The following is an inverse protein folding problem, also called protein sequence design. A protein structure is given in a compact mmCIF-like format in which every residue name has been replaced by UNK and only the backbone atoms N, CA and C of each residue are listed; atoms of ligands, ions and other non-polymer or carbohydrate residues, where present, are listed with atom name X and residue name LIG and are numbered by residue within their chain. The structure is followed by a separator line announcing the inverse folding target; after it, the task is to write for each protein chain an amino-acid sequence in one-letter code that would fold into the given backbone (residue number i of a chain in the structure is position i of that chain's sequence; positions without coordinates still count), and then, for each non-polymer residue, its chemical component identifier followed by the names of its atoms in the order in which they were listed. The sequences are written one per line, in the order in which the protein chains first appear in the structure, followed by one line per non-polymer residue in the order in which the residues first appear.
data_IF_414681892419
#
_entry.id   IF_414681892419
#
_cell.length_a   1.000
_cell.length_b   1.000
_cell.length_c   1.000
_cell.angle_alpha   90.00
_cell.angle_beta   90.00
_cell.angle_gamma   90.00
#
_symmetry.space_group_name_H-M   'P 1'
#
loop_
_entity.id
_entity.type
_entity.pdbx_description
1 polymer ?
#
# COMPACT_ATOMS: atom_id res chain seq x y z
N UNK A 1 14.46 17.40 8.89
CA UNK A 1 12.93 17.92 8.16
C UNK A 1 11.69 17.99 9.11
N UNK A 2 10.23 18.50 9.01
CA UNK A 2 9.27 18.42 9.61
C UNK A 2 8.34 17.33 8.86
N UNK A 3 7.34 16.93 10.16
CA UNK A 3 6.45 16.01 10.02
C UNK A 3 4.86 16.01 10.56
N UNK A 4 4.26 16.08 9.84
CA UNK A 4 2.68 16.26 10.11
C UNK A 4 2.10 15.23 10.34
N UNK A 5 1.76 14.75 11.21
CA UNK A 5 0.62 13.40 11.64
C UNK A 5 -0.75 13.56 11.58
N UNK A 6 -1.49 12.59 10.46
CA UNK A 6 -2.71 12.83 10.96
C UNK A 6 -3.66 11.46 10.71
N UNK A 7 -4.21 11.82 12.11
CA UNK A 7 -5.09 10.42 12.94
C UNK A 7 -6.29 10.68 13.14
N UNK A 8 -6.84 9.28 12.32
CA UNK A 8 -8.50 9.03 11.89
C UNK A 8 -8.74 9.12 13.11
N UNK A 9 -10.06 10.15 13.13
CA UNK A 9 -10.83 10.30 14.38
C UNK A 9 -11.56 8.38 15.08
N UNK A 10 -11.76 8.44 16.05
CA UNK A 10 -12.79 7.63 16.41
C UNK A 10 -13.87 7.37 16.57
N UNK A 11 -14.69 6.49 16.81
CA UNK A 11 -15.97 6.38 16.45
C UNK A 11 -16.43 6.25 17.70
N UNK A 12 -16.18 5.98 18.68
CA UNK A 12 -16.04 6.17 20.44
C UNK A 12 -16.04 7.42 20.88
N UNK A 13 -16.98 7.75 21.46
CA UNK A 13 -16.48 9.18 21.98
C UNK A 13 -17.27 10.00 23.16
N UNK A 14 -16.81 10.76 23.62
CA UNK A 14 -17.19 10.84 25.57
C UNK A 14 -18.06 11.65 25.23
N UNK A 15 -19.41 11.98 26.38
CA UNK A 15 -20.57 12.54 25.48
C UNK A 15 -20.89 13.77 26.22
N UNK A 16 -19.25 14.63 26.47
CA UNK A 16 -19.13 16.30 26.70
C UNK A 16 -18.08 17.08 25.48
N UNK A 17 -18.53 17.85 25.57
CA UNK A 17 -17.85 18.91 24.97
C UNK A 17 -16.16 18.76 25.12
N UNK A 18 -15.42 18.75 24.51
CA UNK A 18 -14.11 18.55 25.02
C UNK A 18 -12.93 18.75 23.78
N UNK A 19 -11.62 18.82 23.83
CA UNK A 19 -10.51 18.90 23.26
C UNK A 19 -10.49 17.86 22.13
N UNK A 20 -10.31 17.51 20.45
CA UNK A 20 -10.48 16.56 19.94
C UNK A 20 -9.80 14.94 20.54
N UNK A 21 -8.63 15.89 21.02
CA UNK A 21 -7.44 14.57 21.31
C UNK A 21 -7.92 14.54 22.61
N UNK A 22 -9.19 14.44 22.97
CA UNK A 22 -9.86 13.75 24.14
C UNK A 22 -11.11 13.08 23.97
N UNK A 23 -12.03 13.69 23.22
CA UNK A 23 -13.15 13.71 22.76
C UNK A 23 -13.29 11.95 22.08
N UNK A 24 -12.26 11.54 21.55
CA UNK A 24 -12.28 10.31 21.12
C UNK A 24 -11.66 9.30 22.48
N UNK A 25 -12.43 7.78 22.08
CA UNK A 25 -11.56 7.27 23.48
C UNK A 25 -11.12 5.72 22.92
N UNK A 26 -11.52 5.26 21.74
CA UNK A 26 -11.13 4.29 21.14
C UNK A 26 -10.02 3.60 21.13
N UNK A 27 -9.42 2.74 20.94
CA UNK A 27 -8.07 1.94 21.40
C UNK A 27 -7.38 2.33 20.05
N UNK A 28 -7.58 2.05 19.35
CA UNK A 28 -6.90 3.01 17.08
C UNK A 28 -7.26 4.17 17.74
N UNK A 29 -7.48 4.59 17.52
CA UNK A 29 -7.81 6.18 17.98
C UNK A 29 -5.96 6.29 18.93
N UNK A 30 -6.46 6.02 20.30
CA UNK A 30 -5.74 6.84 21.53
C UNK A 30 -4.40 6.04 21.11
N UNK A 31 -3.90 5.17 20.92
CA UNK A 31 -2.95 4.67 20.27
C UNK A 31 -2.42 5.43 18.83
N UNK A 32 -2.88 5.13 18.64
CA UNK A 32 -2.48 6.42 17.29
C UNK A 32 -1.77 7.65 17.52
N UNK A 33 -2.98 8.78 18.17
CA UNK A 33 -2.62 9.93 18.69
C UNK A 33 -1.49 9.89 19.59
N UNK A 34 -1.34 8.51 20.86
CA UNK A 34 -0.31 8.65 21.52
C UNK A 34 1.06 8.43 20.89
N UNK A 35 1.18 7.89 19.81
CA UNK A 35 2.16 7.59 18.84
C UNK A 35 2.55 9.11 18.13
N UNK A 36 1.84 9.45 17.48
CA UNK A 36 1.81 11.07 16.39
C UNK A 36 2.62 12.11 17.92
N UNK A 37 1.85 12.07 18.82
CA UNK A 37 2.39 13.17 19.99
C UNK A 37 4.24 12.52 20.55
N UNK A 38 4.30 11.47 20.17
CA UNK A 38 5.72 10.90 21.01
C UNK A 38 6.76 11.57 19.86
N UNK A 39 6.26 11.58 19.00
CA UNK A 39 7.08 11.91 17.43
C UNK A 39 7.40 13.18 16.95
N UNK A 40 6.01 13.80 17.05
CA UNK A 40 5.72 15.63 16.51
C UNK A 40 6.95 15.89 17.09
N UNK A 41 7.56 17.13 16.59
CA UNK A 41 8.16 18.01 17.11
C UNK A 41 7.44 19.27 18.09
N UNK A 42 6.29 19.42 17.75
CA UNK A 42 5.52 20.32 17.98
C UNK A 42 3.92 19.88 18.43
N UNK A 43 3.02 20.20 19.12
CA UNK A 43 1.87 20.38 19.30
C UNK A 43 0.88 20.61 17.75
N UNK A 44 0.97 21.70 16.95
CA UNK A 44 0.41 22.11 15.79
C UNK A 44 1.11 21.12 14.97
N UNK A 45 1.99 20.02 14.92
CA UNK A 45 2.01 19.23 13.67
C UNK A 45 0.99 17.85 13.65
N UNK A 46 0.41 18.15 14.35
CA UNK A 46 -0.47 16.54 15.06
C UNK A 46 -2.12 16.93 14.60
N UNK A 47 -2.73 17.07 13.55
CA UNK A 47 -3.89 16.80 13.39
C UNK A 47 -4.65 15.27 13.35
N UNK A 48 -6.20 15.80 13.81
CA UNK A 48 -7.25 14.70 13.55
C UNK A 48 -7.83 14.87 12.12
N UNK A 49 -8.42 13.81 11.60
CA UNK A 49 -9.04 13.22 10.54
C UNK A 49 -10.66 12.93 11.11
N UNK A 50 -11.45 14.52 10.87
CA UNK A 50 -13.12 13.92 11.47
C UNK A 50 -13.74 13.84 10.14
N UNK A 51 -14.61 12.83 9.68
CA UNK A 51 -15.70 12.92 8.68
C UNK A 51 -16.91 14.55 9.15
N UNK A 52 -17.14 14.83 9.61
CA UNK A 52 -18.10 15.81 10.46
C UNK A 52 -16.91 17.29 10.19
N UNK A 53 -16.31 17.12 10.35
CA UNK A 53 -15.22 18.41 10.59
C UNK A 53 -13.74 18.78 9.55
N UNK A 54 -13.32 17.90 8.84
CA UNK A 54 -12.65 17.73 8.08
C UNK A 54 -10.97 17.32 9.17
N UNK A 55 -10.25 18.75 8.85
CA UNK A 55 -9.16 18.61 10.01
C UNK A 55 -9.03 19.49 11.03
N UNK A 56 -8.79 18.67 12.35
CA UNK A 56 -8.85 19.08 13.56
C UNK A 56 -7.51 19.31 14.03
N UNK A 57 -7.25 20.24 15.03
CA UNK A 57 -6.05 20.67 15.68
C UNK A 57 -6.48 19.59 16.64
N UNK A 58 -6.01 19.00 17.67
CA UNK A 58 -5.75 18.07 18.58
C UNK A 58 -6.83 19.04 19.80
N UNK A 59 -6.49 20.70 19.95
CA UNK A 59 -6.81 21.03 20.89
C UNK A 59 -8.34 21.61 20.77
N UNK A 60 -8.56 21.49 19.46
CA UNK A 60 -10.35 21.60 19.24
C UNK A 60 -11.64 21.90 19.54
N UNK A 61 -12.35 22.59 20.70
CA UNK A 61 -13.09 22.03 21.23
C UNK A 61 -14.51 21.29 20.53
N UNK A 62 -14.80 20.44 20.35
CA UNK A 62 -15.65 19.32 19.76
C UNK A 62 -16.72 18.74 20.24
N UNK A 63 -18.16 18.86 20.18
CA UNK A 63 -19.36 18.19 20.56
C UNK A 63 -19.56 16.50 20.27
N UNK A 64 -19.67 15.88 20.83
CA UNK A 64 -19.65 14.59 20.20
C UNK A 64 -21.20 14.07 19.26
N UNK A 65 -20.62 13.47 18.12
CA UNK A 65 -21.68 12.97 17.17
C UNK A 65 -21.32 11.93 16.36
N UNK A 66 -22.80 10.94 16.19
CA UNK A 66 -22.28 9.94 15.41
C UNK A 66 -22.54 10.18 13.68
N UNK A 67 -21.22 10.52 12.99
CA UNK A 67 -21.04 9.91 11.87
C UNK A 67 -19.75 9.42 11.79
N UNK A 68 -19.83 8.31 10.88
CA UNK A 68 -18.88 7.41 10.11
C UNK A 68 -18.60 8.45 8.59
N UNK A 69 -17.49 7.54 7.99
CA UNK A 69 -17.04 8.26 6.57
C UNK A 69 -17.91 7.55 5.62
N UNK A 70 -18.33 5.68 5.76
CA UNK A 70 -18.98 5.13 4.77
C UNK A 70 -20.15 6.11 4.68
N UNK A 71 -20.87 6.60 5.53
CA UNK A 71 -22.46 7.24 5.73
C UNK A 71 -21.99 8.76 4.67
N UNK A 72 -21.16 9.25 4.49
CA UNK A 72 -20.86 10.54 3.55
C UNK A 72 -21.65 10.41 1.80
N UNK A 73 -22.60 10.42 1.97
CA UNK A 73 -22.85 10.48 0.42
C UNK A 73 -21.76 11.44 -0.94
N UNK A 74 -21.55 11.57 -2.21
CA UNK A 74 -20.90 12.09 -2.84
C UNK A 74 -20.83 13.79 -2.61
N UNK A 75 -21.51 14.13 -2.31
CA UNK A 75 -22.03 15.48 -2.17
C UNK A 75 -21.31 16.05 -0.77
N UNK A 76 -21.48 15.26 0.20
CA UNK A 76 -20.60 15.12 1.35
C UNK A 76 -19.16 15.05 2.02
N UNK A 77 -18.52 13.96 0.71
CA UNK A 77 -17.30 13.86 0.47
C UNK A 77 -16.91 14.90 -0.16
N UNK A 78 -17.56 15.85 -0.98
CA UNK A 78 -16.83 16.84 -1.49
C UNK A 78 -16.38 17.68 -0.59
N UNK A 79 -17.47 18.10 -0.08
CA UNK A 79 -17.78 18.84 1.00
C UNK A 79 -16.42 18.90 2.36
N UNK A 80 -16.28 17.70 2.49
CA UNK A 80 -15.39 16.95 3.56
C UNK A 80 -13.97 17.12 2.90
N UNK A 81 -13.61 16.92 1.55
CA UNK A 81 -12.34 17.66 0.63
C UNK A 81 -12.01 18.90 1.22
N UNK A 82 -13.05 19.89 0.53
CA UNK A 82 -13.08 21.05 0.64
C UNK A 82 -12.79 21.76 2.44
N UNK A 83 -13.21 20.76 2.92
CA UNK A 83 -12.91 21.70 4.28
C UNK A 83 -11.51 20.97 4.67
N UNK A 84 -11.25 19.84 4.70
CA UNK A 84 -9.44 19.46 4.34
C UNK A 84 -8.57 20.48 4.24
N UNK A 85 -9.44 21.03 2.45
CA UNK A 85 -8.49 22.21 1.88
C UNK A 85 -8.20 23.36 2.24
N UNK A 86 -9.15 23.59 3.28
CA UNK A 86 -9.26 24.92 3.80
C UNK A 86 -8.52 24.91 4.94
N UNK A 87 -8.26 23.85 6.00
CA UNK A 87 -8.30 23.67 7.24
C UNK A 87 -6.58 23.30 7.09
N UNK A 88 -5.95 22.90 5.97
CA UNK A 88 -4.46 22.68 5.73
C UNK A 88 -3.95 23.84 6.33
N UNK A 89 -2.57 23.65 6.88
CA UNK A 89 -1.71 24.94 6.85
C UNK A 89 -1.29 25.87 5.68
N UNK A 90 -1.44 27.36 5.73
CA UNK A 90 -1.10 28.00 4.45
C UNK A 90 -0.17 27.77 4.16
N UNK A 91 1.13 27.60 5.14
CA UNK A 91 2.64 27.63 4.75
C UNK A 91 3.17 26.45 5.73
N UNK A 92 3.18 25.21 5.13
CA UNK A 92 4.49 24.29 5.54
C UNK A 92 5.48 24.78 5.36
N UNK A 93 5.78 24.17 6.50
CA UNK A 93 7.37 24.07 6.69
C UNK A 93 8.27 23.35 6.16
N UNK A 94 8.86 23.73 5.12
CA UNK A 94 9.63 22.34 3.88
C UNK A 94 11.14 22.66 4.58
N UNK A 95 11.75 21.22 4.66
CA UNK A 95 11.04 20.15 4.14
C UNK A 95 9.97 19.57 5.14
N UNK A 96 8.86 19.16 4.19
CA UNK A 96 8.04 18.66 4.63
C UNK A 96 7.56 16.90 4.85
N UNK A 97 7.37 16.17 5.30
CA UNK A 97 6.40 14.84 5.19
C UNK A 97 5.40 14.62 6.44
N UNK A 98 4.45 13.54 5.19
CA UNK A 98 2.76 13.70 5.94
C UNK A 98 2.88 11.92 6.46
N UNK A 99 2.42 11.99 7.37
CA UNK A 99 2.09 10.25 8.04
C UNK A 99 0.82 10.48 8.21
N UNK A 100 -0.21 9.66 7.79
CA UNK A 100 -1.18 9.41 7.97
C UNK A 100 -1.25 8.20 8.65
N UNK A 101 -1.67 8.07 9.91
CA UNK A 101 -1.76 7.09 10.80
C UNK A 101 -3.22 6.55 10.83
N UNK A 102 -4.35 6.11 9.90
CA UNK A 102 -5.64 6.27 8.97
C UNK A 102 -6.25 5.21 7.90
N UNK A 103 -6.92 4.78 7.78
CA UNK A 103 -7.26 3.92 6.99
C UNK A 103 -7.26 4.62 5.83
N UNK A 104 -7.08 3.55 4.60
CA UNK A 104 -7.11 4.13 2.78
C UNK A 104 -8.34 4.97 2.80
N UNK A 105 -9.41 4.97 3.23
CA UNK A 105 -10.42 5.67 2.80
C UNK A 105 -10.13 7.00 3.47
N UNK A 106 -9.71 7.34 4.41
CA UNK A 106 -9.15 9.13 4.53
C UNK A 106 -8.22 9.19 3.71
N UNK A 107 -6.91 8.38 3.45
CA UNK A 107 -5.75 8.72 2.57
C UNK A 107 -6.51 9.24 1.26
N UNK A 108 -7.70 8.50 0.68
CA UNK A 108 -7.94 8.67 -0.72
C UNK A 108 -8.84 10.48 -0.54
N UNK A 109 -9.39 10.62 0.46
CA UNK A 109 -9.87 11.81 0.57
C UNK A 109 -8.85 12.72 0.91
N UNK A 110 -7.85 12.77 1.81
CA UNK A 110 -6.82 13.61 2.21
C UNK A 110 -5.98 13.93 1.05
N UNK A 111 -5.83 13.23 -0.03
CA UNK A 111 -4.81 12.98 -1.35
C UNK A 111 -5.65 14.02 -2.12
N UNK A 112 -7.09 13.79 -2.31
CA UNK A 112 -8.08 14.95 -3.28
C UNK A 112 -7.94 16.20 -2.80
N UNK A 113 -7.73 16.68 -1.56
CA UNK A 113 -7.84 17.83 -0.86
C UNK A 113 -6.92 18.25 -0.93
N UNK A 114 -5.24 17.58 -1.37
CA UNK A 114 -3.85 18.22 -1.55
C UNK A 114 -3.65 18.69 -3.36
N UNK A 115 -4.95 18.14 -4.04
CA UNK A 115 -4.58 18.71 -5.52
C UNK A 115 -4.66 20.34 -5.52
N UNK A 116 -3.79 20.65 -6.43
CA UNK A 116 -3.61 21.72 -7.00
C UNK A 116 -3.35 23.39 -5.76
N UNK A 117 -3.13 22.56 -4.14
CA UNK A 117 -2.49 23.04 -3.36
C UNK A 117 -0.39 22.56 -3.53
N UNK A 118 0.27 22.99 -2.07
CA UNK A 118 1.93 22.57 -2.10
C UNK A 118 1.60 21.01 -1.65
N UNK A 119 1.01 20.62 -0.70
CA UNK A 119 0.51 19.29 -0.25
C UNK A 119 0.67 18.54 -1.77
N UNK A 120 -0.10 18.38 -2.82
CA UNK A 120 0.39 17.75 -3.29
C UNK A 120 1.19 17.08 -3.93
N UNK A 121 2.77 17.37 -3.61
CA UNK A 121 4.00 17.57 -4.17
C UNK A 121 4.81 16.77 -3.21
N UNK A 122 4.14 16.84 -1.51
CA UNK A 122 4.26 16.07 -0.33
C UNK A 122 4.41 14.76 0.02
N UNK A 123 5.46 13.83 0.08
CA UNK A 123 5.30 12.88 0.35
C UNK A 123 4.09 12.08 1.49
N UNK A 124 3.44 11.40 1.15
CA UNK A 124 2.25 10.98 2.28
C UNK A 124 2.57 9.40 2.80
N UNK A 125 2.73 8.98 3.42
CA UNK A 125 2.99 7.72 4.31
C UNK A 125 2.12 7.47 4.73
N UNK A 126 1.78 5.84 4.60
CA UNK A 126 0.19 5.31 5.36
C UNK A 126 0.40 4.35 5.62
N UNK A 127 1.26 4.41 7.09
CA UNK A 127 2.01 2.76 7.58
C UNK A 127 0.46 1.77 8.07
N UNK A 128 -0.63 2.28 8.24
CA UNK A 128 -1.52 1.28 8.49
C UNK A 128 -2.35 0.94 7.03
N UNK A 129 -2.69 1.12 6.51
CA UNK A 129 -3.72 0.97 5.52
C UNK A 129 -3.57 -0.55 4.92
N UNK A 130 -2.54 -1.34 5.47
CA UNK A 130 -2.68 -2.55 4.75
C UNK A 130 -2.78 -3.87 5.71
N UNK A 131 -2.65 -2.94 7.01
CA UNK A 131 -3.48 -3.99 8.44
C UNK A 131 -4.79 -3.98 9.32
N UNK A 132 -4.75 -4.57 9.88
CA UNK A 132 -6.42 -5.09 10.60
C UNK A 132 -6.41 -3.88 11.07
N UNK A 133 -7.51 -3.50 12.03
CA UNK A 133 -7.50 -2.79 13.11
C UNK A 133 -6.58 -3.35 14.27
N UNK A 134 -6.55 -4.75 14.77
CA UNK A 134 -5.56 -5.21 15.74
C UNK A 134 -3.94 -5.14 15.00
N UNK A 135 -3.84 -5.67 14.36
CA UNK A 135 -2.39 -5.38 13.91
C UNK A 135 -1.62 -3.58 13.96
N UNK A 136 -2.95 -3.00 13.31
CA UNK A 136 -2.53 -1.69 13.69
C UNK A 136 -2.57 -0.94 14.65
N UNK A 137 -2.99 -1.45 15.86
CA UNK A 137 -3.09 -1.19 17.31
C UNK A 137 -2.08 -1.87 17.94
N UNK A 138 -1.21 -3.08 17.56
CA UNK A 138 -0.29 -3.53 17.57
C UNK A 138 0.79 -3.16 17.18
N UNK A 139 1.69 -2.59 15.61
CA UNK A 139 2.21 -1.78 15.11
C UNK A 139 2.56 -0.22 15.72
N UNK A 140 1.38 0.25 16.23
CA UNK A 140 1.78 1.53 17.25
C UNK A 140 2.18 1.32 18.56
N UNK A 141 2.06 0.52 18.66
CA UNK A 141 2.34 -0.15 20.18
C UNK A 141 4.00 -0.14 19.76
N UNK A 142 4.52 -1.33 18.88
CA UNK A 142 5.75 -1.77 18.70
C UNK A 142 6.53 -0.63 18.35
N UNK A 143 6.09 -0.02 16.99
CA UNK A 143 7.03 0.75 16.08
C UNK A 143 7.40 2.16 16.88
N UNK A 144 7.33 2.73 18.23
CA UNK A 144 7.47 3.93 18.99
C UNK A 144 8.95 4.02 18.01
N UNK A 145 9.76 3.79 17.41
CA UNK A 145 11.22 4.12 17.55
C UNK A 145 11.78 3.84 15.55
N UNK A 146 10.84 3.32 14.71
CA UNK A 146 10.71 2.92 13.45
C UNK A 146 10.77 3.78 12.18
N UNK A 147 9.91 4.85 12.40
CA UNK A 147 9.27 5.85 11.37
C UNK A 147 10.59 6.61 10.72
N UNK A 148 11.41 7.09 11.56
CA UNK A 148 12.28 7.85 11.59
C UNK A 148 13.37 7.60 10.12
N UNK A 149 13.47 6.05 10.38
CA UNK A 149 14.13 5.24 9.22
C UNK A 149 13.68 5.75 7.74
N UNK A 150 14.32 6.77 7.44
CA UNK A 150 13.86 6.69 5.64
C UNK A 150 14.47 5.66 4.84
N UNK A 151 13.78 4.26 5.04
CA UNK A 151 14.16 3.04 4.38
C UNK A 151 12.55 2.93 3.87
N UNK A 152 11.73 3.23 2.75
CA UNK A 152 10.67 3.04 1.78
C UNK A 152 10.68 1.19 1.79
N UNK A 153 10.21 0.79 3.57
CA UNK A 153 10.15 -0.38 3.75
C UNK A 153 8.67 -1.40 3.00
N UNK A 154 8.24 -2.57 2.34
CA UNK A 154 7.19 -3.20 1.95
C UNK A 154 6.86 -3.90 3.26
N UNK A 155 5.67 -3.84 4.11
CA UNK A 155 5.64 -4.84 4.73
C UNK A 155 5.75 -5.88 4.96
N UNK A 156 7.39 -6.34 5.52
CA UNK A 156 7.67 -7.83 5.40
C UNK A 156 6.68 -8.49 6.46
N UNK A 157 5.95 -9.59 5.76
CA UNK A 157 5.23 -10.52 6.60
C UNK A 157 6.09 -11.47 7.09
N UNK A 158 5.48 -12.13 8.92
CA UNK A 158 5.89 -13.07 9.50
C UNK A 158 7.64 -12.85 9.43
N UNK A 159 7.74 -12.16 10.95
CA UNK A 159 8.93 -11.65 11.57
C UNK A 159 9.49 -13.24 12.72
N UNK A 160 9.48 -14.39 11.87
CA UNK A 160 10.40 -15.38 12.22
C UNK A 160 10.70 -16.05 10.55
N UNK A 161 11.08 -15.29 9.68
CA UNK A 161 11.04 -16.05 8.44
C UNK A 161 12.75 -15.54 7.97
N UNK A 162 13.72 -16.44 7.89
CA UNK A 162 14.96 -15.65 7.31
C UNK A 162 15.54 -14.82 6.44
N UNK A 163 16.58 -14.02 6.63
CA UNK A 163 16.16 -12.90 5.22
C UNK A 163 16.25 -13.71 3.79
N UNK A 164 16.59 -14.50 3.36
CA UNK A 164 16.09 -14.77 2.02
C UNK A 164 14.46 -14.84 1.67
N UNK A 165 13.89 -15.74 2.65
CA UNK A 165 12.42 -15.78 3.05
C UNK A 165 11.73 -14.39 2.79
N UNK A 166 12.32 -13.10 3.65
CA UNK A 166 11.24 -12.02 3.80
C UNK A 166 11.95 -11.52 2.12
N UNK A 167 13.08 -11.09 1.77
CA UNK A 167 12.90 -11.06 0.23
C UNK A 167 12.45 -11.57 -0.71
N UNK A 168 12.23 -13.36 -0.37
CA UNK A 168 11.50 -13.96 -1.56
C UNK A 168 10.07 -13.71 -1.45
N UNK A 169 9.38 -12.73 -0.46
CA UNK A 169 8.22 -12.74 0.02
C UNK A 169 8.17 -11.04 -0.69
N UNK A 170 8.86 -10.64 -0.44
CA UNK A 170 8.61 -8.93 -1.29
C UNK A 170 8.77 -9.11 -2.34
N UNK A 171 9.47 -9.90 -3.28
CA UNK A 171 9.55 -9.91 -4.77
C UNK A 171 8.06 -10.36 -5.04
N UNK A 172 7.70 -11.84 -4.33
CA UNK A 172 7.10 -12.36 -4.74
C UNK A 172 5.43 -11.02 -4.52
N UNK A 173 5.21 -10.58 -3.78
CA UNK A 173 4.13 -9.63 -3.83
C UNK A 173 4.14 -8.26 -4.30
N UNK A 174 5.13 -7.83 -4.97
CA UNK A 174 5.53 -7.10 -5.79
C UNK A 174 5.21 -7.54 -7.24
N UNK A 175 5.10 -8.31 -7.52
CA UNK A 175 5.24 -9.52 -8.73
C UNK A 175 3.97 -9.48 -8.78
N UNK A 176 2.96 -10.00 -7.84
CA UNK A 176 1.40 -9.73 -7.79
C UNK A 176 0.86 -8.88 -7.83
N UNK A 177 1.29 -7.73 -7.33
CA UNK A 177 0.58 -6.48 -7.38
C UNK A 177 0.85 -5.60 -8.66
N UNK A 178 1.96 -5.88 -9.15
CA UNK A 178 1.84 -5.86 -10.89
C UNK A 178 1.39 -6.20 -11.84
N UNK A 179 1.55 -7.36 -11.75
CA UNK A 179 0.32 -8.32 -12.60
C UNK A 179 -1.48 -8.11 -12.48
N UNK A 180 -1.42 -7.70 -11.00
CA UNK A 180 -2.61 -7.24 -10.93
C UNK A 180 -3.06 -5.59 -12.18
N UNK A 181 -2.00 -4.53 -11.63
CA UNK A 181 -2.39 -4.17 -12.40
C UNK A 181 -2.25 -3.46 -13.73
N UNK A 182 -1.48 -4.47 -14.48
CA UNK A 182 -0.99 -4.82 -15.49
C UNK A 182 -2.51 -5.63 -16.33
N UNK A 183 -2.90 -6.79 -15.66
CA UNK A 183 -4.33 -6.97 -16.03
C UNK A 183 -5.66 -5.84 -15.92
N UNK A 184 -5.88 -5.11 -15.17
CA UNK A 184 -6.40 -3.89 -14.81
C UNK A 184 -6.95 -3.13 -16.55
N UNK A 185 -5.64 -2.59 -17.14
CA UNK A 185 -5.43 -1.67 -18.42
C UNK A 185 -6.03 -2.63 -19.30
N UNK A 186 -6.65 -3.59 -19.36
CA UNK A 186 -7.27 -4.56 -20.39
C UNK A 186 -6.64 -5.72 -20.43
N UNK A 187 -7.40 -7.06 -21.04
CA UNK A 187 -6.31 -8.35 -21.86
C UNK A 187 -5.37 -8.00 -22.32
N UNK A 188 -4.32 -8.17 -22.00
CA UNK A 188 -3.16 -8.46 -22.58
C UNK A 188 -3.24 -9.05 -24.08
N UNK A 189 -3.45 -8.84 -25.50
CA UNK A 189 -3.86 -9.60 -26.71
C UNK A 189 -2.69 -11.17 -26.97
N UNK A 190 -1.62 -10.53 -26.43
CA UNK A 190 -0.67 -11.67 -26.51
C UNK A 190 -0.03 -12.42 -24.99
N UNK A 191 -0.46 -13.65 -24.44
CA UNK A 191 0.23 -13.99 -23.43
C UNK A 191 2.26 -14.11 -23.02
N UNK A 192 2.31 -13.72 -24.61
CA UNK A 192 3.95 -13.76 -24.51
C UNK A 192 4.14 -12.57 -23.63
N UNK A 193 3.44 -11.29 -24.78
CA UNK A 193 4.17 -9.88 -24.75
C UNK A 193 3.85 -9.59 -23.35
N UNK A 194 2.92 -10.38 -21.87
CA UNK A 194 2.27 -10.04 -20.87
C UNK A 194 3.69 -11.22 -19.63
N UNK A 195 4.03 -11.80 -20.55
CA UNK A 195 5.00 -12.51 -19.91
C UNK A 195 6.45 -12.18 -19.68
N UNK A 196 6.41 -11.70 -20.73
CA UNK A 196 7.75 -10.43 -21.12
C UNK A 196 8.02 -9.20 -20.06
N UNK A 197 6.45 -8.57 -20.65
CA UNK A 197 6.45 -7.42 -19.66
C UNK A 197 6.65 -7.42 -18.21
N UNK A 198 5.69 -8.64 -17.11
CA UNK A 198 6.49 -9.44 -16.03
C UNK A 198 7.47 -9.50 -15.93
N UNK A 199 8.40 -10.24 -16.91
CA UNK A 199 9.73 -10.35 -16.42
C UNK A 199 10.52 -9.41 -16.74
N UNK A 200 10.00 -8.47 -16.99
CA UNK A 200 11.26 -7.29 -17.25
C UNK A 200 11.11 -6.45 -16.03
N UNK A 201 9.15 -6.36 -15.88
CA UNK A 201 9.39 -5.39 -14.19
C UNK A 201 10.19 -5.88 -13.31
N UNK A 202 10.10 -7.68 -13.02
CA UNK A 202 10.21 -8.50 -11.74
C UNK A 202 11.90 -8.30 -11.89
N UNK A 203 12.33 -8.28 -13.21
CA UNK A 203 13.68 -7.85 -13.31
C UNK A 203 14.32 -6.77 -13.02
N UNK A 204 13.23 -5.41 -12.64
CA UNK A 204 13.93 -4.15 -12.41
C UNK A 204 13.79 -3.90 -10.91
N UNK A 205 12.78 -4.81 -10.52
CA UNK A 205 12.32 -4.73 -9.32
C UNK A 205 13.82 -5.62 -8.18
N UNK A 206 14.17 -6.35 -8.78
CA UNK A 206 15.03 -7.39 -8.57
C UNK A 206 16.56 -6.58 -8.31
N UNK A 207 17.22 -5.89 -9.64
CA UNK A 207 17.94 -4.58 -9.54
C UNK A 207 17.73 -3.78 -8.46
N UNK A 208 16.70 -3.44 -8.46
CA UNK A 208 16.20 -2.11 -6.86
C UNK A 208 16.73 -2.53 -5.58
N UNK A 209 16.33 -4.00 -5.51
CA UNK A 209 16.51 -4.72 -4.16
C UNK A 209 18.28 -5.04 -4.10
N UNK A 210 18.82 -5.78 -5.03
CA UNK A 210 19.92 -6.14 -4.90
C UNK A 210 21.17 -4.66 -4.84
N UNK A 211 20.65 -3.45 -5.35
CA UNK A 211 21.32 -2.66 -5.27
C UNK A 211 21.17 -2.02 -3.62
N UNK A 212 20.51 -2.30 -2.79
CA UNK A 212 20.21 -1.92 -1.05
C UNK A 212 21.11 -3.52 -0.29
N UNK A 213 21.35 -4.37 -0.85
CA UNK A 213 21.28 -5.30 0.05
C UNK A 213 23.04 -5.80 -0.31
N UNK A 214 24.03 -5.68 0.98
CA UNK A 214 25.17 -5.62 1.53
C UNK A 214 25.91 -7.14 0.89
N UNK A 215 25.18 -8.06 0.45
CA UNK A 215 25.39 -9.27 0.76
C UNK A 215 26.16 -10.36 -0.42
N UNK A 216 26.69 -11.54 -0.17
CA UNK A 216 27.19 -12.48 -1.34
C UNK A 216 26.09 -12.99 -1.87
N UNK A 217 25.81 -13.22 -3.43
CA UNK A 217 24.43 -13.78 -3.63
C UNK A 217 24.67 -14.87 -4.26
N UNK A 218 23.70 -15.70 -4.31
CA UNK A 218 23.62 -16.99 -5.23
C UNK A 218 23.94 -16.78 -6.68
N UNK A 219 24.90 -17.36 -7.47
CA UNK A 219 25.22 -17.24 -8.92
C UNK A 219 24.11 -17.95 -9.78
N UNK A 220 22.98 -18.26 -9.52
CA UNK A 220 21.83 -18.82 -10.34
C UNK A 220 20.37 -18.74 -9.30
N UNK A 221 19.67 -18.02 -10.11
CA UNK A 221 18.16 -18.26 -9.35
C UNK A 221 17.15 -18.84 -10.76
N UNK A 222 16.57 -19.37 -10.10
CA UNK A 222 15.61 -20.02 -11.36
C UNK A 222 14.00 -19.71 -10.91
N UNK A 223 13.36 -19.09 -11.46
CA UNK A 223 12.22 -19.07 -11.50
C UNK A 223 11.38 -20.09 -11.75
N UNK A 224 10.50 -20.96 -11.52
CA UNK A 224 10.03 -21.93 -11.81
C UNK A 224 8.22 -21.39 -11.88
N UNK A 225 7.22 -21.21 -13.24
CA UNK A 225 5.92 -21.35 -12.57
C UNK A 225 5.29 -22.88 -13.47
N UNK A 226 5.20 -23.51 -12.91
CA UNK A 226 4.72 -24.81 -13.10
C UNK A 226 3.54 -25.18 -12.62
N UNK A 227 2.36 -24.90 -13.44
CA UNK A 227 0.86 -25.72 -13.05
C UNK A 227 0.23 -27.09 -12.81
N UNK A 228 0.50 -27.26 -12.20
CA UNK A 228 -0.18 -29.09 -12.10
C UNK A 228 -1.64 -29.11 -12.01
N UNK A 229 -2.71 -28.10 -12.60
CA UNK A 229 -4.01 -28.24 -12.77
C UNK A 229 -4.44 -28.77 -14.05
N UNK A 230 -5.66 -29.49 -13.46
CA UNK A 230 -5.65 -30.04 -15.29
C UNK A 230 -6.57 -28.99 -15.82
N UNK A 231 -6.87 -28.21 -15.48
CA UNK A 231 -7.61 -26.78 -16.03
C UNK A 231 -7.37 -25.66 -16.47
N UNK A 232 -5.71 -25.91 -16.50
CA UNK A 232 -4.82 -24.65 -17.01
C UNK A 232 -4.72 -23.46 -16.42
N UNK A 233 -3.73 -22.76 -16.27
CA UNK A 233 -2.56 -22.04 -15.54
C UNK A 233 -3.94 -20.56 -15.59
N UNK A 234 -4.86 -20.24 -16.23
CA UNK A 234 -5.87 -18.81 -16.03
C UNK A 234 -6.39 -18.91 -15.09
N UNK A 235 -7.17 -20.30 -14.89
CA UNK A 235 -8.28 -20.87 -13.90
C UNK A 235 -8.01 -21.00 -12.60
N UNK A 236 -7.17 -20.98 -12.02
CA UNK A 236 -6.69 -21.19 -10.89
C UNK A 236 -6.17 -19.70 -10.34
N UNK A 237 -5.27 -18.79 -11.49
CA UNK A 237 -5.47 -17.38 -10.95
C UNK A 237 -6.65 -16.75 -10.19
N UNK A 238 -7.18 -17.12 -11.07
CA UNK A 238 -8.87 -16.37 -11.13
C UNK A 238 -9.59 -16.78 -9.67
N UNK A 239 -9.68 -18.06 -9.69
CA UNK A 239 -10.12 -18.46 -8.14
C UNK A 239 -9.60 -17.84 -7.00
N UNK A 240 -8.15 -17.49 -6.91
CA UNK A 240 -7.71 -16.64 -6.00
C UNK A 240 -7.85 -15.05 -6.09
N UNK A 241 -8.53 -14.61 -7.00
CA UNK A 241 -9.06 -13.08 -7.17
C UNK A 241 -10.53 -12.60 -6.85
N UNK A 242 -11.68 -14.06 -7.29
CA UNK A 242 -12.94 -13.42 -6.54
C UNK A 242 -13.99 -13.07 -7.94
N UNK A 243 -13.05 -13.46 -8.82
CA UNK A 243 -14.23 -13.38 -10.32
C UNK A 243 -14.99 -14.58 -10.39
N UNK A 244 -16.33 -13.98 -11.22
CA UNK A 244 -17.47 -15.10 -11.54
C UNK A 244 -16.84 -15.96 -12.72
N UNK A 245 -17.02 -17.15 -12.63
CA UNK A 245 -17.15 -18.46 -13.44
C UNK A 245 -17.88 -18.18 -14.59
N UNK A 246 -18.83 -17.62 -14.38
CA UNK A 246 -19.85 -17.92 -15.83
C UNK A 246 -19.33 -17.17 -17.07
N UNK A 247 -18.78 -16.05 -16.75
CA UNK A 247 -18.54 -15.16 -17.90
C UNK A 247 -17.27 -15.91 -19.02
N UNK A 248 -15.93 -16.53 -18.01
CA UNK A 248 -14.97 -16.98 -18.81
C UNK A 248 -15.00 -17.73 -19.90
N UNK A 249 -16.11 -19.02 -19.26
CA UNK A 249 -16.62 -20.54 -19.99
C UNK A 249 -17.52 -20.32 -21.52
N UNK A 250 -17.36 -18.58 -22.00
CA UNK A 250 -18.29 -17.88 -23.07
C UNK A 250 -17.25 -17.80 -24.38
N UNK A 251 -15.93 -17.50 -23.81
CA UNK A 251 -14.64 -17.61 -24.89
C UNK A 251 -13.80 -18.68 -25.23
N UNK A 252 -13.66 -19.29 -26.45
CA UNK A 252 -13.15 -20.47 -26.52
C UNK A 252 -11.36 -19.77 -26.59
N UNK A 253 -10.67 -20.42 -25.72
CA UNK A 253 -9.12 -20.63 -25.87
C UNK A 253 -8.15 -21.59 -26.07
N UNK A 254 -7.61 -21.80 -26.27
CA UNK A 254 -6.44 -23.14 -26.47
C UNK A 254 -5.71 -23.44 -25.15
N UNK A 255 -6.89 -25.49 -25.18
CA UNK A 255 -6.38 -25.98 -23.83
C UNK A 255 -5.15 -26.67 -23.90
N UNK A 256 -3.80 -25.69 -24.28
CA UNK A 256 -2.47 -26.82 -23.78
C UNK A 256 -2.29 -26.04 -22.41
N UNK A 257 -1.87 -26.87 -21.74
CA UNK A 257 -0.68 -26.40 -20.54
C UNK A 257 0.28 -25.63 -21.21
N UNK A 258 0.41 -24.68 -19.90
CA UNK A 258 1.97 -23.27 -20.31
C UNK A 258 2.84 -24.02 -19.43
N UNK A 259 3.85 -24.50 -19.60
CA UNK A 259 4.87 -24.69 -18.63
C UNK A 259 5.81 -23.28 -18.82
N UNK A 260 6.11 -22.43 -18.10
CA UNK A 260 7.11 -21.49 -18.10
C UNK A 260 7.91 -21.54 -16.97
N UNK A 261 9.42 -21.30 -17.33
CA UNK A 261 10.58 -21.18 -16.58
C UNK A 261 11.27 -19.43 -17.12
N UNK A 262 11.47 -18.84 -15.77
CA UNK A 262 12.78 -17.90 -16.19
C UNK A 262 13.78 -18.52 -14.96
N UNK A 263 15.04 -17.92 -16.14
CA UNK A 263 16.37 -18.50 -15.65
C UNK A 263 17.10 -17.08 -15.70
N UNK A 264 17.31 -16.70 -14.35
CA UNK A 264 18.87 -15.80 -14.65
C UNK A 264 20.11 -16.17 -14.07
N UNK A 265 20.75 -16.07 -15.25
CA UNK A 265 22.64 -16.61 -15.10
C UNK A 265 23.12 -15.35 -15.43
N UNK A 266 24.39 -15.52 -14.90
CA UNK A 266 25.43 -14.12 -15.23
C UNK A 266 25.33 -13.72 -16.53
N UNK A 267 24.76 -12.60 -16.86
CA UNK A 267 25.05 -11.80 -18.23
C UNK A 267 23.41 -12.21 -19.13
N UNK A 268 22.65 -13.27 -18.82
CA UNK A 268 21.87 -13.45 -19.80
C UNK A 268 20.18 -13.58 -18.76
N UNK A 269 19.03 -13.62 -19.26
CA UNK A 269 17.76 -13.75 -18.99
C UNK A 269 17.31 -14.41 -19.92
N UNK A 270 16.92 -15.68 -19.62
CA UNK A 270 15.77 -16.61 -20.33
C UNK A 270 14.46 -16.94 -20.10
N UNK A 271 13.71 -17.05 -20.75
CA UNK A 271 12.69 -17.53 -20.77
C UNK A 271 12.86 -18.51 -21.55
N UNK A 272 11.71 -19.87 -21.17
CA UNK A 272 11.52 -21.36 -21.68
C UNK A 272 9.97 -21.21 -21.35
N UNK A 273 9.24 -20.94 -22.52
CA UNK A 273 7.56 -21.58 -22.41
C UNK A 273 7.50 -22.92 -23.38
N UNK A 274 7.17 -24.02 -22.48
CA UNK A 274 7.16 -25.02 -23.53
C UNK A 274 8.26 -25.58 -23.71
N UNK A 275 8.99 -25.54 -24.38
CA UNK A 275 9.85 -26.03 -25.33
C UNK A 275 10.84 -24.85 -26.37
N UNK A 276 9.99 -23.69 -26.27
CA UNK A 276 10.68 -22.38 -26.93
C UNK A 276 11.45 -21.95 -25.79
N UNK A 277 12.70 -21.57 -25.69
CA UNK A 277 13.75 -20.84 -25.24
C UNK A 277 13.88 -19.66 -25.82
N UNK A 278 13.60 -18.36 -25.13
CA UNK A 278 13.77 -17.53 -25.95
C UNK A 278 14.69 -16.43 -24.76
N UNK A 279 16.36 -16.27 -25.60
CA UNK A 279 16.97 -15.18 -24.88
C UNK A 279 16.11 -13.56 -24.59
N UNK A 280 15.94 -12.98 -23.77
CA UNK A 280 14.92 -11.89 -23.20
C UNK A 280 16.30 -10.61 -23.09
N UNK A 281 17.17 -11.23 -22.44
CA UNK A 281 18.54 -10.11 -22.42
C UNK A 281 19.88 -10.87 -22.64
N UNK A 282 20.67 -10.30 -22.90
CA UNK A 282 21.93 -10.67 -22.25
C UNK A 282 23.29 -9.72 -22.61
N UNK A 283 24.08 -9.90 -21.94
CA UNK A 283 24.83 -8.36 -21.56
C UNK A 283 26.45 -8.97 -22.47
#
# INVERSE_FOLDING_TARGET
MNTLYLVACGAEQRPLRLPAAQLYTGALFSSAITHARSFAKREEDVYILSPKHGLLSQHHLVDPYELNLDQLDSSARLRLIDAMRRDLPRRPILPLRIIMLAPEEYVTLFRAACVGTRYAKIPIRTPLTHLTTEQQINWLQINHASIECDVDFPPTGNLYASENEQLATAVRTAALWWAKQLMSIAPPPDPTLFANALALELHRTWHQIAATTRGEWPEDITFTLTDQSPEGPITTAFSAIGLNQQEWHKREWPTRPLNATMNFSMGQITTQINDQKTTIFQL
#
